data_IF_796811051098
#
_entry.id   IF_796811051098
#
_cell.length_a   1.000
_cell.length_b   1.000
_cell.length_c   1.000
_cell.angle_alpha   90.00
_cell.angle_beta   90.00
_cell.angle_gamma   90.00
#
_symmetry.space_group_name_H-M   'P 1'
#
loop_
_entity.id
_entity.type
_entity.pdbx_description
1 polymer ?
#
# COMPACT_ATOMS: atom_id res chain seq x y z
N UNK A 1 -47.99 -39.99 -31.21
CA UNK A 1 -47.23 -39.43 -29.67
C UNK A 1 -46.07 -38.57 -30.44
N UNK A 2 -45.63 -37.76 -30.75
CA UNK A 2 -44.75 -36.91 -31.10
C UNK A 2 -44.05 -35.87 -30.18
N UNK A 3 -43.25 -35.87 -29.52
CA UNK A 3 -42.32 -36.03 -28.04
C UNK A 3 -41.26 -34.42 -29.22
N UNK A 4 -41.90 -33.37 -28.47
CA UNK A 4 -40.88 -32.13 -29.30
C UNK A 4 -39.70 -32.04 -28.21
N UNK A 5 -38.57 -32.25 -28.66
CA UNK A 5 -37.43 -31.64 -28.02
C UNK A 5 -37.00 -30.45 -28.02
N UNK A 6 -36.88 -29.37 -27.20
CA UNK A 6 -36.69 -28.52 -27.50
C UNK A 6 -35.35 -27.88 -26.84
N UNK A 7 -34.62 -27.87 -28.26
CA UNK A 7 -33.14 -27.55 -27.26
C UNK A 7 -33.33 -25.62 -27.10
N UNK A 8 -32.68 -25.78 -26.15
CA UNK A 8 -32.36 -24.56 -25.62
C UNK A 8 -31.15 -24.29 -25.79
N UNK A 9 -30.31 -23.06 -27.04
CA UNK A 9 -29.06 -22.61 -27.08
C UNK A 9 -29.08 -21.62 -25.86
N UNK A 10 -28.10 -21.93 -24.75
CA UNK A 10 -27.98 -20.82 -23.88
C UNK A 10 -26.49 -20.31 -24.61
N UNK A 11 -26.77 -19.04 -25.44
CA UNK A 11 -26.09 -17.84 -25.78
C UNK A 11 -24.94 -17.41 -24.46
N UNK A 12 -23.82 -18.14 -24.64
CA UNK A 12 -22.75 -17.90 -23.51
C UNK A 12 -22.42 -16.48 -24.17
N UNK A 13 -22.55 -15.11 -23.77
CA UNK A 13 -21.83 -13.76 -24.45
C UNK A 13 -20.92 -13.33 -23.50
N UNK A 14 -19.76 -13.94 -24.38
CA UNK A 14 -18.33 -13.53 -24.01
C UNK A 14 -18.05 -12.43 -24.36
N UNK A 15 -18.16 -11.45 -23.33
CA UNK A 15 -17.60 -10.22 -23.67
C UNK A 15 -16.14 -9.99 -23.48
N UNK A 16 -15.44 -10.06 -24.21
CA UNK A 16 -13.72 -9.96 -24.52
C UNK A 16 -13.86 -8.76 -23.88
N UNK A 17 -12.90 -8.29 -23.12
CA UNK A 17 -12.05 -7.34 -21.90
C UNK A 17 -11.73 -6.71 -23.11
N UNK A 18 -11.97 -5.53 -23.39
CA UNK A 18 -11.20 -4.63 -24.22
C UNK A 18 -9.59 -4.80 -24.39
N UNK A 19 -8.88 -5.14 -25.30
CA UNK A 19 -7.11 -4.92 -25.34
C UNK A 19 -6.73 -4.44 -24.17
N UNK A 20 -5.81 -4.66 -23.35
CA UNK A 20 -5.00 -4.14 -22.56
C UNK A 20 -4.32 -2.50 -23.30
N UNK A 21 -4.51 -1.00 -23.12
CA UNK A 21 -4.05 -0.06 -24.13
C UNK A 21 -2.14 -0.34 -23.96
N UNK A 22 -2.36 -0.80 -22.80
CA UNK A 22 -0.45 -0.76 -22.24
C UNK A 22 0.02 -1.69 -22.71
N UNK A 23 -0.52 -2.51 -23.09
CA UNK A 23 0.26 -3.70 -24.33
C UNK A 23 1.63 -2.87 -24.47
N UNK A 24 3.27 -3.23 -24.32
CA UNK A 24 4.34 -2.99 -25.00
C UNK A 24 4.62 -1.68 -24.44
N UNK A 25 4.06 -1.16 -23.24
CA UNK A 25 4.99 -0.16 -22.40
C UNK A 25 5.99 -0.77 -21.33
N UNK A 26 7.06 0.26 -21.89
CA UNK A 26 8.33 0.01 -20.87
C UNK A 26 8.10 0.17 -19.32
N UNK A 27 8.71 -0.58 -18.56
CA UNK A 27 8.14 0.28 -16.78
C UNK A 27 8.06 1.67 -16.73
N UNK A 28 9.53 2.07 -17.26
CA UNK A 28 9.64 3.57 -17.28
C UNK A 28 8.37 4.38 -17.81
N UNK A 29 7.74 3.85 -18.89
CA UNK A 29 6.45 4.51 -18.83
C UNK A 29 5.24 4.22 -18.09
N UNK A 30 5.20 2.90 -18.01
CA UNK A 30 3.89 2.55 -16.91
C UNK A 30 3.86 3.01 -15.76
N UNK A 31 5.40 3.76 -15.20
CA UNK A 31 5.83 4.02 -14.16
C UNK A 31 5.14 5.59 -13.85
N UNK A 32 5.88 6.48 -14.85
CA UNK A 32 5.87 7.98 -15.57
C UNK A 32 3.77 8.20 -15.27
N UNK A 33 3.23 7.18 -16.07
CA UNK A 33 2.06 7.38 -16.16
C UNK A 33 0.99 7.10 -14.85
N UNK A 34 1.90 5.98 -14.24
CA UNK A 34 1.03 5.50 -12.56
C UNK A 34 1.31 7.28 -11.48
N UNK A 35 2.77 7.81 -11.83
CA UNK A 35 3.05 8.76 -11.30
C UNK A 35 2.16 10.12 -11.25
N UNK A 36 1.74 10.45 -12.57
CA UNK A 36 0.67 11.59 -13.39
C UNK A 36 -0.50 10.87 -12.50
N UNK A 37 -1.45 9.78 -12.19
CA UNK A 37 -2.61 8.99 -12.12
C UNK A 37 -2.25 9.88 -10.47
N UNK A 38 -1.16 9.58 -9.91
CA UNK A 38 -1.02 10.09 -8.21
C UNK A 38 -1.65 11.00 -7.94
N UNK A 39 -0.26 11.67 -8.77
CA UNK A 39 -0.76 13.64 -8.72
C UNK A 39 -1.65 13.96 -9.09
N UNK A 40 -2.85 13.56 -9.79
CA UNK A 40 -4.30 13.98 -9.87
C UNK A 40 -5.04 13.24 -8.97
N UNK A 41 -4.77 12.43 -8.38
CA UNK A 41 -5.45 12.02 -7.07
C UNK A 41 -6.21 10.70 -7.58
N UNK A 42 -6.10 10.01 -8.57
CA UNK A 42 -6.74 8.95 -9.44
C UNK A 42 -5.93 7.54 -8.45
N UNK A 43 -5.88 7.50 -7.44
CA UNK A 43 -4.67 6.40 -6.89
C UNK A 43 -5.01 4.87 -7.33
N UNK A 44 -6.73 4.62 -7.87
CA UNK A 44 -6.80 3.55 -7.76
C UNK A 44 -6.28 2.91 -9.49
N UNK A 45 -6.58 4.08 -10.46
CA UNK A 45 -5.46 3.96 -11.75
C UNK A 45 -4.36 3.83 -12.00
N UNK A 46 -3.38 4.73 -10.98
CA UNK A 46 -1.99 4.38 -10.27
C UNK A 46 -1.86 2.72 -10.04
N UNK A 47 -2.68 2.51 -9.21
CA UNK A 47 -2.43 0.94 -8.83
C UNK A 47 -2.58 0.58 -9.28
N UNK A 48 -3.56 0.11 -10.20
CA UNK A 48 -3.50 -0.45 -11.34
C UNK A 48 -2.48 -0.83 -12.34
N UNK A 49 -1.68 0.75 -12.41
CA UNK A 49 -0.48 0.77 -13.41
C UNK A 49 0.62 0.24 -13.02
N UNK A 50 0.67 0.66 -11.73
CA UNK A 50 1.77 -0.35 -10.75
C UNK A 50 1.57 -1.74 -10.63
N UNK A 51 0.96 -2.54 -10.60
CA UNK A 51 0.80 -3.83 -10.26
C UNK A 51 1.27 -3.89 -11.59
N UNK A 52 0.57 -3.67 -12.98
CA UNK A 52 0.82 -4.29 -14.17
C UNK A 52 2.02 -3.92 -14.56
N UNK A 53 3.10 -2.89 -13.87
CA UNK A 53 4.80 -3.01 -13.67
C UNK A 53 5.43 -3.88 -13.13
N UNK A 54 4.94 -4.13 -12.04
CA UNK A 54 5.18 -5.58 -11.26
C UNK A 54 5.11 -6.98 -11.93
N UNK A 55 3.60 -6.97 -12.53
CA UNK A 55 3.56 -8.23 -13.27
C UNK A 55 4.50 -8.58 -14.68
N UNK A 56 4.42 -7.41 -15.23
CA UNK A 56 5.60 -7.76 -16.69
C UNK A 56 6.87 -7.34 -16.50
N UNK A 57 7.51 -6.82 -15.35
CA UNK A 57 8.40 -6.34 -15.17
C UNK A 57 9.12 -6.30 -13.54
N UNK A 58 8.99 -7.84 -13.18
CA UNK A 58 9.08 -7.96 -11.44
C UNK A 58 10.43 -7.29 -11.09
N UNK A 59 11.48 -7.12 -11.40
CA UNK A 59 13.04 -6.94 -10.96
C UNK A 59 13.41 -5.55 -11.66
N UNK A 60 14.60 -5.02 -10.28
CA UNK A 60 14.71 -3.92 -10.45
C UNK A 60 14.01 -2.63 -10.08
N UNK A 61 14.58 -1.67 -9.89
CA UNK A 61 14.34 -0.65 -9.10
C UNK A 61 12.31 -0.15 -9.44
N UNK A 62 12.23 0.05 -10.89
CA UNK A 62 11.18 0.39 -11.29
C UNK A 62 9.96 -0.84 -9.81
N UNK A 63 10.16 -1.81 -10.28
CA UNK A 63 9.20 -2.49 -9.58
C UNK A 63 9.49 -2.34 -7.63
N UNK A 64 10.91 -2.25 -7.38
CA UNK A 64 10.88 -1.81 -6.09
C UNK A 64 10.11 -0.61 -5.90
N UNK A 65 10.38 0.58 -6.10
CA UNK A 65 9.20 1.86 -6.12
C UNK A 65 8.06 1.41 -6.40
N UNK A 66 7.59 0.71 -7.22
CA UNK A 66 5.98 0.46 -7.49
C UNK A 66 5.76 0.08 -6.30
N UNK A 67 6.04 -0.88 -6.08
CA UNK A 67 5.54 -1.39 -4.38
C UNK A 67 5.60 -0.63 -3.33
N UNK A 68 6.31 0.46 -2.84
CA UNK A 68 6.29 1.26 -2.10
C UNK A 68 5.07 2.34 -2.51
N UNK A 69 4.98 2.74 -3.74
CA UNK A 69 3.94 3.74 -4.87
C UNK A 69 2.61 3.24 -3.81
N UNK A 70 2.46 1.80 -4.44
CA UNK A 70 1.15 1.01 -4.00
C UNK A 70 0.84 1.18 -2.50
N UNK A 71 2.00 0.94 -1.89
CA UNK A 71 1.41 0.80 -0.16
C UNK A 71 1.07 2.20 0.24
N UNK A 72 2.32 3.32 -0.54
CA UNK A 72 1.43 4.60 -0.03
C UNK A 72 0.29 4.93 -1.03
N UNK A 73 -0.45 4.75 -1.71
CA UNK A 73 -1.56 5.02 -2.37
C UNK A 73 -2.81 4.18 -1.79
N UNK A 74 -2.49 3.34 -1.02
CA UNK A 74 -3.40 2.27 -0.54
C UNK A 74 -3.56 2.95 0.91
N UNK A 75 -2.27 3.13 1.29
CA UNK A 75 -2.31 4.25 2.56
C UNK A 75 -3.53 5.32 2.62
N UNK A 76 -3.41 6.11 1.80
CA UNK A 76 -3.48 7.66 1.29
C UNK A 76 -5.67 7.48 0.85
N UNK A 77 -5.78 5.87 0.46
CA UNK A 77 -6.75 5.88 -0.14
C UNK A 77 -7.98 5.19 1.57
N UNK A 78 -7.21 5.10 2.61
CA UNK A 78 -7.62 4.37 3.90
C UNK A 78 -7.78 2.95 3.76
N UNK A 79 -7.28 2.52 3.04
CA UNK A 79 -7.00 0.77 2.93
C UNK A 79 -5.71 0.62 3.70
N UNK A 80 -5.71 0.57 4.94
CA UNK A 80 -4.47 0.31 6.04
C UNK A 80 -4.06 -0.82 5.77
N UNK A 81 -5.33 -2.46 6.15
CA UNK A 81 -4.51 -3.69 5.84
C UNK A 81 -4.00 -3.98 4.99
N UNK A 82 -4.07 -3.72 3.67
CA UNK A 82 -3.35 -3.70 2.25
C UNK A 82 -2.08 -3.28 2.23
N UNK A 83 -2.01 -1.76 2.98
CA UNK A 83 -0.96 -0.83 2.99
C UNK A 83 0.22 -1.66 3.43
N UNK A 84 -0.36 -2.29 4.91
CA UNK A 84 0.71 -3.07 5.76
C UNK A 84 1.36 -3.89 4.86
N UNK A 85 0.38 -4.90 4.25
CA UNK A 85 0.53 -6.16 3.80
C UNK A 85 1.35 -5.85 2.45
N UNK A 86 1.62 -4.50 1.80
CA UNK A 86 2.33 -3.99 0.58
C UNK A 86 3.87 -3.86 1.19
N UNK A 87 4.06 -3.12 2.47
CA UNK A 87 4.94 -2.74 3.15
C UNK A 87 5.53 -3.89 3.56
N UNK A 88 5.34 -4.50 4.40
CA UNK A 88 5.75 -6.09 4.80
C UNK A 88 6.32 -7.21 4.25
N UNK A 89 5.27 -7.18 2.43
CA UNK A 89 6.23 -7.64 1.63
C UNK A 89 7.57 -7.12 0.93
N UNK A 90 7.36 -6.02 0.93
CA UNK A 90 8.63 -5.11 0.71
C UNK A 90 9.88 -5.11 1.34
N UNK A 91 9.65 -5.05 2.62
CA UNK A 91 10.78 -5.31 3.66
C UNK A 91 11.45 -6.65 3.52
N UNK A 92 10.45 -7.84 3.62
CA UNK A 92 11.12 -8.99 3.74
C UNK A 92 11.42 -9.45 2.08
N UNK A 93 11.17 -8.98 0.92
CA UNK A 93 11.90 -9.31 0.04
C UNK A 93 12.85 -8.49 -0.66
N UNK A 94 12.93 -7.15 0.18
CA UNK A 94 14.19 -5.96 -0.02
C UNK A 94 14.63 -6.03 1.19
N UNK A 95 15.87 -6.81 2.26
CA UNK A 95 15.79 -6.21 3.35
C UNK A 95 17.40 -5.62 3.88
N UNK A 96 17.62 -5.05 3.02
CA UNK A 96 19.13 -3.80 2.77
C UNK A 96 18.60 -2.82 1.65
N UNK A 97 17.58 -2.96 1.11
CA UNK A 97 16.95 -1.94 0.20
C UNK A 97 17.46 -0.26 1.03
N UNK A 98 17.61 0.73 -0.05
CA UNK A 98 18.27 1.79 0.41
C UNK A 98 16.68 2.95 1.33
N UNK A 99 15.41 2.16 0.50
CA UNK A 99 13.97 3.26 0.83
C UNK A 99 13.87 2.61 2.13
N UNK A 100 14.30 1.37 3.39
CA UNK A 100 13.76 0.38 4.32
C UNK A 100 13.45 1.77 5.12
N UNK A 101 14.17 3.06 5.44
CA UNK A 101 13.52 4.14 5.96
C UNK A 101 12.24 4.59 6.00
N UNK A 102 11.98 4.69 4.35
CA UNK A 102 10.75 5.18 4.24
C UNK A 102 9.92 4.06 4.47
N UNK A 103 9.75 2.60 4.30
CA UNK A 103 8.92 1.81 4.70
C UNK A 103 8.58 1.96 5.63
N UNK A 104 9.83 1.77 6.60
CA UNK A 104 9.01 1.67 8.30
C UNK A 104 8.76 3.22 9.15
N UNK A 105 9.15 4.00 7.82
CA UNK A 105 8.00 5.38 8.21
C UNK A 105 6.81 5.30 7.88
N UNK A 106 6.26 4.72 7.04
CA UNK A 106 5.01 4.70 6.17
C UNK A 106 4.40 3.41 6.96
N UNK A 107 4.85 2.47 7.42
CA UNK A 107 4.81 1.30 8.39
C UNK A 107 3.86 2.06 9.90
N UNK A 108 4.78 3.05 10.17
CA UNK A 108 4.53 3.42 11.38
C UNK A 108 3.29 4.80 11.31
N UNK A 109 3.07 5.50 9.73
CA UNK A 109 2.04 6.00 9.73
C UNK A 109 0.38 5.16 9.73
N UNK A 110 0.72 4.48 8.93
CA UNK A 110 -0.59 3.36 8.57
C UNK A 110 -1.16 2.75 10.01
N UNK A 111 -0.27 2.58 10.97
CA UNK A 111 -0.81 2.59 12.21
C UNK A 111 -0.74 3.78 13.38
N UNK A 112 -0.76 4.58 12.66
CA UNK A 112 -0.80 6.02 13.97
C UNK A 112 -1.53 6.80 13.61
N UNK A 113 -2.85 6.77 15.27
CA UNK A 113 -3.53 7.46 15.12
C UNK A 113 -3.71 8.48 15.64
N UNK A 114 -3.76 9.65 15.50
CA UNK A 114 -3.84 10.51 15.89
C UNK A 114 -4.82 11.16 17.34
N UNK A 115 -6.24 10.71 16.69
CA UNK A 115 -6.98 10.97 17.44
C UNK A 115 -6.99 10.01 18.61
N UNK A 116 -7.18 8.78 18.02
CA UNK A 116 -6.50 7.04 18.88
C UNK A 116 -5.76 7.57 20.71
N UNK A 117 -4.11 7.79 19.77
CA UNK A 117 -3.74 8.88 20.29
C UNK A 117 -4.08 9.15 22.03
N UNK A 118 -4.82 10.80 21.15
CA UNK A 118 -5.09 11.78 21.67
C UNK A 118 -6.27 11.34 23.45
N UNK A 119 -6.96 10.39 23.15
CA UNK A 119 -8.30 10.18 23.21
C UNK A 119 -7.37 8.61 24.37
N UNK A 120 -6.82 8.04 24.08
CA UNK A 120 -6.18 7.10 25.14
C UNK A 120 -5.33 7.76 26.50
N UNK A 121 -4.46 9.46 25.70
CA UNK A 121 -4.16 9.90 26.79
C UNK A 121 -5.22 11.02 27.73
N UNK A 122 -6.38 11.30 27.44
CA UNK A 122 -7.11 12.25 28.13
C UNK A 122 -8.55 12.09 28.40
N UNK A 123 -8.94 10.08 27.92
CA UNK A 123 -10.17 9.90 27.84
C UNK A 123 -10.07 8.45 28.41
N UNK A 124 -11.22 8.63 29.28
CA UNK A 124 -11.64 7.11 30.35
C UNK A 124 -11.93 6.40 29.16
N UNK A 125 -11.97 6.29 27.58
CA UNK A 125 -12.50 5.18 26.41
C UNK A 125 -11.22 4.35 26.48
N UNK A 126 -12.16 3.20 26.73
CA UNK A 126 -10.90 1.62 26.15
C UNK A 126 -11.02 1.44 25.20
N UNK A 127 -9.42 1.68 24.98
CA UNK A 127 -9.60 1.37 23.68
C UNK A 127 -9.84 -0.02 23.00
N UNK A 128 -10.26 -0.42 21.93
CA UNK A 128 -9.96 -1.79 21.45
C UNK A 128 -8.78 -2.30 21.70
N UNK A 129 -8.62 -3.47 22.02
CA UNK A 129 -7.38 -4.57 21.74
C UNK A 129 -6.94 -3.88 20.54
N UNK A 130 -7.35 -3.85 19.73
CA UNK A 130 -6.67 -3.64 17.82
C UNK A 130 -6.21 -2.17 17.65
N UNK A 131 -6.77 -1.81 18.42
CA UNK A 131 -6.24 0.31 18.23
C UNK A 131 -4.97 0.01 19.38
N UNK A 132 -5.30 -0.69 20.51
CA UNK A 132 -3.77 -1.18 21.14
C UNK A 132 -2.73 -1.41 20.72
N UNK A 133 -2.91 -2.57 19.91
CA UNK A 133 -1.94 -3.62 19.07
C UNK A 133 -1.59 -1.75 17.79
N UNK A 134 -2.19 -1.51 17.35
CA UNK A 134 -2.05 -1.09 15.97
C UNK A 134 -1.05 0.51 16.58
N UNK A 135 -1.03 0.94 17.97
CA UNK A 135 -0.79 1.96 18.58
C UNK A 135 1.01 1.68 19.07
N UNK A 136 1.08 0.24 19.32
CA UNK A 136 2.44 -0.39 19.65
C UNK A 136 3.17 -1.06 18.50
N UNK A 137 2.52 -1.06 17.15
CA UNK A 137 2.88 -1.41 16.08
C UNK A 137 3.80 -0.47 15.19
N UNK A 138 2.69 0.87 15.53
CA UNK A 138 2.69 2.27 14.96
C UNK A 138 4.81 3.02 15.76
N UNK A 139 4.57 2.72 17.19
CA UNK A 139 5.79 2.59 17.89
C UNK A 139 7.07 2.17 17.79
N UNK A 140 7.43 0.81 17.72
CA UNK A 140 8.04 -0.36 17.35
C UNK A 140 8.12 0.16 15.84
N UNK A 141 7.64 0.38 15.13
CA UNK A 141 7.85 0.62 13.78
C UNK A 141 8.66 2.12 13.35
N UNK A 142 8.86 2.98 14.49
CA UNK A 142 9.26 4.79 14.59
C UNK A 142 10.69 3.97 15.30
N UNK A 143 10.44 3.56 16.28
CA UNK A 143 11.87 3.15 16.89
C UNK A 143 12.63 2.49 16.19
N UNK A 144 12.19 1.11 15.54
CA UNK A 144 13.05 0.95 14.58
C UNK A 144 13.93 1.30 13.73
N UNK A 145 12.65 2.73 12.89
CA UNK A 145 13.27 3.64 12.03
C UNK A 145 14.77 4.46 12.72
N UNK A 146 14.13 5.13 14.01
CA UNK A 146 15.19 6.15 14.57
C UNK A 146 16.76 5.22 14.83
N UNK A 147 16.67 4.17 15.41
CA UNK A 147 17.47 3.14 15.88
C UNK A 147 18.35 3.22 14.81
N UNK A 148 17.52 2.13 13.53
CA UNK A 148 18.53 1.69 12.18
C UNK A 148 18.78 3.13 11.60
N UNK A 149 17.95 3.63 11.52
CA UNK A 149 18.51 4.93 10.24
C UNK A 149 18.77 6.12 10.98
N UNK A 150 19.14 6.90 11.83
CA UNK A 150 19.30 7.35 12.95
C UNK A 150 19.23 8.95 11.87
N UNK A 151 20.11 8.98 10.28
CA UNK A 151 20.54 10.20 9.85
C UNK A 151 19.39 10.17 8.87
N UNK A 152 18.11 9.22 8.84
CA UNK A 152 17.19 9.42 7.56
C UNK A 152 16.45 10.73 8.16
N UNK A 153 15.92 11.09 6.74
CA UNK A 153 15.33 12.71 6.81
C UNK A 153 13.75 12.30 7.58
N UNK A 154 13.41 10.88 7.50
CA UNK A 154 12.22 11.34 8.57
C UNK A 154 12.15 10.63 9.98
N UNK A 155 13.25 10.67 10.69
CA UNK A 155 14.02 10.39 12.28
C UNK A 155 13.55 11.63 12.59
N UNK A 156 13.23 12.39 12.46
CA UNK A 156 13.15 13.90 13.66
C UNK A 156 11.07 13.84 13.43
N UNK A 157 10.18 13.30 12.65
CA UNK A 157 9.24 13.44 12.54
C UNK A 157 8.99 11.93 12.79
N UNK A 158 9.57 10.77 13.53
CA UNK A 158 9.26 9.22 13.83
C UNK A 158 9.60 9.71 15.45
N UNK A 159 10.43 10.77 16.03
CA UNK A 159 10.61 10.93 17.49
C UNK A 159 9.19 11.90 17.91
N UNK A 160 8.80 12.31 16.90
CA UNK A 160 8.10 13.48 17.47
C UNK A 160 6.78 12.57 17.64
N UNK A 161 6.05 11.85 16.77
CA UNK A 161 5.25 10.54 16.97
C UNK A 161 5.01 9.92 18.05
N UNK A 162 7.06 8.87 18.26
CA UNK A 162 6.45 8.30 19.25
C UNK A 162 6.42 8.84 20.50
N UNK A 163 6.88 10.25 20.92
CA UNK A 163 6.73 10.98 22.12
C UNK A 163 4.92 11.05 22.17
N UNK A 164 4.73 11.00 21.07
CA UNK A 164 2.94 11.55 21.41
C UNK A 164 2.30 10.31 22.02
N UNK A 165 2.72 9.10 21.41
CA UNK A 165 2.44 7.80 21.41
C UNK A 165 2.30 7.46 23.18
N UNK A 166 3.66 7.78 23.78
CA UNK A 166 3.90 7.36 25.07
C UNK A 166 3.23 8.58 26.28
#
# INVERSE_FOLDING_TARGET
MLSAVAFVSLAACSTADPPDPTIGWTPERLYAEARDELASGNRQAAIKLLEKLESRYPFGHWAEQAQLDIAWAQFKDNERALSLAAIDRFMKLHPNHPALDYALYLKGLVNFNEQEGLLARFGNQDLSERDQAALRESFDAFKELVTRFPDSKYAPDAEARMRYLV
#
